data_IF_215812207607
#
_entry.id   IF_215812207607
#
_cell.length_a   1.000
_cell.length_b   1.000
_cell.length_c   1.000
_cell.angle_alpha   90.00
_cell.angle_beta   90.00
_cell.angle_gamma   90.00
#
_symmetry.space_group_name_H-M   'P 1'
#
loop_
_entity.id
_entity.type
_entity.pdbx_description
1 polymer ?
#
# COMPACT_ATOMS: atom_id res chain seq x y z
N UNK A 1 -3.40 0.51 6.55
CA UNK A 1 -2.83 1.16 5.66
C UNK A 1 -2.33 2.63 6.22
N UNK A 2 -3.46 4.08 6.89
CA UNK A 2 -3.07 4.90 7.25
C UNK A 2 -1.52 5.41 7.43
N UNK A 3 -0.94 4.62 8.47
CA UNK A 3 0.17 5.17 9.21
C UNK A 3 1.18 4.71 8.48
N UNK A 4 1.02 4.22 7.21
CA UNK A 4 2.21 3.98 6.01
C UNK A 4 2.32 5.61 5.06
N UNK A 5 0.68 5.75 5.09
CA UNK A 5 0.21 7.05 4.38
C UNK A 5 0.98 7.98 4.81
N UNK A 6 0.63 8.50 5.89
CA UNK A 6 1.22 9.56 6.79
C UNK A 6 2.76 9.88 6.48
N UNK A 7 3.86 8.79 6.50
CA UNK A 7 4.98 8.41 6.53
C UNK A 7 5.63 8.70 4.83
N UNK A 8 4.35 8.23 3.87
CA UNK A 8 4.57 8.29 2.39
C UNK A 8 4.19 9.73 2.11
N UNK A 9 3.58 10.16 2.47
CA UNK A 9 3.47 11.73 2.22
C UNK A 9 4.87 12.68 2.64
N UNK A 10 5.78 12.34 3.56
CA UNK A 10 6.74 13.15 3.95
C UNK A 10 7.83 12.70 3.62
N UNK A 11 7.64 10.88 3.09
CA UNK A 11 9.27 10.14 2.20
C UNK A 11 9.47 10.62 1.00
N UNK A 12 8.35 10.61 0.53
CA UNK A 12 7.99 10.87 -0.94
C UNK A 12 7.10 11.75 -1.86
N UNK A 13 7.29 13.31 -1.49
CA UNK A 13 6.42 14.44 -1.86
C UNK A 13 6.79 14.65 -2.99
N UNK A 14 7.79 14.52 -3.77
CA UNK A 14 8.07 14.87 -4.71
C UNK A 14 7.78 13.69 -6.23
N UNK A 15 7.60 12.46 -5.32
CA UNK A 15 7.23 11.22 -6.19
C UNK A 15 5.87 11.01 -6.49
N UNK A 16 5.22 10.88 -7.68
CA UNK A 16 4.39 10.78 -8.16
C UNK A 16 3.62 9.02 -7.36
N UNK A 17 2.69 8.69 -7.12
CA UNK A 17 2.12 7.52 -6.78
C UNK A 17 0.93 7.06 -7.67
N UNK A 18 0.89 5.62 -7.94
CA UNK A 18 -0.30 5.27 -8.53
C UNK A 18 -1.42 4.26 -7.27
N UNK A 19 -2.29 4.76 -6.70
CA UNK A 19 -3.54 4.16 -5.90
C UNK A 19 -4.15 2.89 -6.85
N UNK A 20 -4.26 2.01 -6.37
CA UNK A 20 -5.22 0.97 -7.14
C UNK A 20 -5.68 0.78 -5.92
N UNK A 21 -7.56 0.36 -6.54
CA UNK A 21 -8.47 0.17 -5.38
C UNK A 21 -8.84 -0.88 -5.75
N UNK A 22 -10.10 -1.45 -4.69
CA UNK A 22 -10.50 -3.03 -4.72
C UNK A 22 -11.21 -3.38 -5.69
N UNK A 23 -11.89 -1.99 -6.03
CA UNK A 23 -13.31 -2.28 -7.21
C UNK A 23 -12.25 -1.98 -8.57
N UNK A 24 -10.91 -2.13 -9.30
CA UNK A 24 -10.37 -1.87 -9.89
C UNK A 24 -10.03 -0.82 -10.50
N UNK A 25 -10.31 0.42 -10.07
CA UNK A 25 -10.44 1.93 -10.27
C UNK A 25 -8.78 2.69 -9.98
N UNK A 26 -8.20 3.43 -10.59
CA UNK A 26 -6.76 3.81 -10.26
C UNK A 26 -7.10 5.12 -10.10
N UNK A 27 -6.19 5.82 -9.47
CA UNK A 27 -6.06 7.44 -9.07
C UNK A 27 -4.37 7.60 -9.47
N UNK A 28 -4.11 8.68 -9.79
CA UNK A 28 -2.34 8.75 -10.08
C UNK A 28 -2.52 10.40 -9.58
N UNK A 29 -1.38 10.92 -8.79
CA UNK A 29 -0.64 12.43 -8.30
C UNK A 29 0.60 11.76 -7.17
N UNK A 30 0.66 12.99 -6.86
CA UNK A 30 1.39 13.33 -5.70
C UNK A 30 0.62 12.88 -4.24
N UNK A 31 1.17 12.21 -3.14
CA UNK A 31 0.39 12.11 -1.59
C UNK A 31 0.26 13.60 -1.50
N UNK A 32 -1.06 14.35 -1.19
CA UNK A 32 -0.81 15.47 -0.42
C UNK A 32 -0.90 15.31 0.63
N UNK A 33 -2.36 15.09 1.28
CA UNK A 33 -2.57 14.84 3.19
C UNK A 33 -3.47 14.18 3.30
N UNK A 34 -3.93 13.46 4.66
CA UNK A 34 -4.70 12.87 5.08
C UNK A 34 -6.04 13.59 5.61
N UNK A 35 -7.43 13.19 5.41
CA UNK A 35 -8.34 14.00 5.34
C UNK A 35 -9.76 13.01 6.37
N UNK A 36 -10.18 13.82 7.23
CA UNK A 36 -9.73 14.93 7.83
C UNK A 36 -8.44 14.75 8.66
N UNK A 37 -7.45 16.13 9.02
CA UNK A 37 -6.48 15.69 9.32
C UNK A 37 -6.28 14.99 10.75
N UNK A 38 -5.58 14.42 11.39
CA UNK A 38 -5.43 13.77 12.55
C UNK A 38 -5.53 12.17 12.57
N UNK A 39 -6.54 11.79 13.89
CA UNK A 39 -6.37 10.37 14.34
C UNK A 39 -7.50 10.04 13.02
N UNK A 40 -8.73 10.23 13.16
CA UNK A 40 -9.67 10.43 12.36
C UNK A 40 -9.75 10.37 10.49
N UNK A 41 -8.14 10.48 9.91
CA UNK A 41 -8.30 10.53 8.37
C UNK A 41 -8.82 9.02 8.18
N UNK A 42 -10.06 9.53 7.17
CA UNK A 42 -10.61 8.30 6.54
C UNK A 42 -10.30 8.09 4.50
N UNK A 43 -9.62 9.61 4.06
CA UNK A 43 -9.05 9.67 2.92
C UNK A 43 -7.80 10.06 2.45
N UNK A 44 -7.53 9.86 1.50
CA UNK A 44 -6.29 10.37 1.10
C UNK A 44 -6.23 11.23 0.02
N UNK A 45 -5.95 12.81 0.37
CA UNK A 45 -5.85 13.35 -0.57
C UNK A 45 -4.82 13.45 -2.19
N UNK A 46 -5.27 13.37 -3.05
CA UNK A 46 -3.96 13.46 -4.24
C UNK A 46 -4.13 14.96 -4.84
N UNK A 47 -2.27 15.36 -5.17
CA UNK A 47 -2.61 16.54 -5.51
C UNK A 47 -1.26 16.69 -6.75
N UNK A 48 -1.79 17.63 -7.79
CA UNK A 48 -0.46 17.60 -9.01
C UNK A 48 0.31 17.98 -8.71
N UNK A 49 1.59 18.20 -9.17
CA UNK A 49 3.23 18.74 -9.42
C UNK A 49 3.09 19.87 -8.72
N UNK A 50 2.07 20.71 -8.62
CA UNK A 50 2.01 22.25 -8.00
C UNK A 50 1.61 22.22 -6.46
N UNK A 51 1.22 20.91 -5.93
CA UNK A 51 0.57 20.71 -5.11
C UNK A 51 -0.51 21.34 -4.97
N UNK A 52 -1.97 20.85 -6.09
CA UNK A 52 -3.04 21.52 -6.04
C UNK A 52 -4.03 20.33 -5.96
N UNK A 53 -4.60 20.16 -4.90
CA UNK A 53 -5.61 19.17 -5.24
C UNK A 53 -6.68 19.07 -6.15
N UNK A 54 -6.24 17.15 -6.42
CA UNK A 54 -7.16 16.44 -7.69
C UNK A 54 -8.15 15.83 -7.29
N UNK A 55 -7.76 15.47 -6.36
CA UNK A 55 -9.46 13.68 -6.34
C UNK A 55 -8.66 13.55 -4.37
N UNK A 56 -9.73 13.11 -3.88
CA UNK A 56 -9.49 12.13 -2.54
C UNK A 56 -10.16 10.63 -2.73
N UNK A 57 -9.23 9.76 -2.48
CA UNK A 57 -9.02 8.71 -2.51
C UNK A 57 -9.59 7.80 -0.94
N UNK A 58 -10.74 6.95 -0.92
CA UNK A 58 -10.99 6.08 0.64
C UNK A 58 -10.16 5.68 0.97
N UNK A 59 -9.37 5.77 2.07
CA UNK A 59 -8.75 5.33 2.55
C UNK A 59 -8.86 3.21 2.78
N UNK A 60 -9.95 3.05 2.72
CA UNK A 60 -10.58 1.79 2.90
C UNK A 60 -10.93 0.99 2.01
N UNK A 61 -10.78 1.45 0.42
CA UNK A 61 -10.61 1.17 -0.78
C UNK A 61 -9.81 1.21 -1.30
N UNK A 62 -8.34 1.43 -0.46
CA UNK A 62 -6.67 1.41 -1.15
C UNK A 62 -6.73 -0.29 -1.40
N UNK A 63 -6.66 -0.85 -2.53
CA UNK A 63 -5.43 -2.08 -2.59
C UNK A 63 -4.01 -1.77 -2.69
N UNK A 64 -3.59 -1.10 -3.24
CA UNK A 64 -2.25 -0.66 -3.04
C UNK A 64 -1.81 0.86 -3.53
N UNK A 65 -0.76 1.00 -2.90
CA UNK A 65 -0.49 2.35 -3.03
C UNK A 65 1.26 2.28 -3.71
N UNK A 66 1.23 2.17 -4.75
CA UNK A 66 2.99 2.47 -5.46
C UNK A 66 3.27 3.81 -5.95
N UNK A 67 4.90 4.09 -5.46
CA UNK A 67 5.27 5.15 -6.01
C UNK A 67 6.44 4.67 -6.91
N UNK A 68 6.20 6.03 -7.95
CA UNK A 68 6.92 5.40 -9.39
C UNK A 68 8.43 6.53 -9.08
N UNK A 69 8.90 5.60 -9.64
CA UNK A 69 10.48 5.82 -10.26
C UNK A 69 11.05 6.53 -8.42
N UNK A 70 10.78 6.03 -7.54
CA UNK A 70 11.54 5.95 -6.51
C UNK A 70 12.23 4.63 -5.99
N UNK A 71 13.22 4.65 -4.83
CA UNK A 71 13.90 3.52 -4.13
C UNK A 71 12.42 3.18 -3.17
N UNK A 72 12.70 2.20 -2.32
CA UNK A 72 12.17 2.14 -1.19
C UNK A 72 13.23 2.71 0.09
N UNK A 73 12.58 3.24 0.91
CA UNK A 73 12.94 4.00 2.28
C UNK A 73 12.70 3.11 3.15
N UNK A 74 14.01 2.96 4.26
CA UNK A 74 14.34 1.99 5.15
C UNK A 74 13.60 2.79 6.74
N UNK A 75 13.58 3.51 6.50
CA UNK A 75 13.18 4.75 7.70
C UNK A 75 11.46 4.29 8.08
N UNK A 76 10.46 3.57 6.75
CA UNK A 76 9.45 3.80 7.40
C UNK A 76 9.09 2.15 8.10
N UNK A 77 8.15 2.77 9.15
CA UNK A 77 7.61 2.20 9.73
C UNK A 77 6.61 1.53 10.41
N UNK A 78 5.69 0.05 10.44
CA UNK A 78 5.34 -0.27 10.32
C UNK A 78 4.07 -0.82 11.90
N UNK A 79 3.18 -0.56 12.21
CA UNK A 79 2.19 -1.22 13.35
C UNK A 79 2.15 -2.69 13.53
N UNK A 80 2.90 -3.18 15.11
CA UNK A 80 2.54 -4.27 15.66
C UNK A 80 1.48 -5.04 14.94
N UNK A 81 1.35 -6.24 15.54
CA UNK A 81 0.00 -6.58 15.46
C UNK A 81 -0.89 -6.59 16.33
N UNK A 82 -1.83 -6.39 16.71
CA UNK A 82 -2.73 -5.95 17.96
C UNK A 82 -2.58 -6.98 18.78
N UNK A 83 -2.54 -6.77 20.29
CA UNK A 83 -2.86 -8.00 21.46
C UNK A 83 -4.16 -7.49 22.24
N UNK A 84 -4.78 -8.42 21.61
CA UNK A 84 -4.80 -9.91 21.33
C UNK A 84 -5.05 -9.59 19.82
N UNK A 85 -4.51 -10.66 19.16
CA UNK A 85 -4.54 -10.91 17.61
C UNK A 85 -6.21 -10.53 17.29
N UNK A 86 -5.83 -10.26 16.11
CA UNK A 86 -7.77 -10.17 15.75
C UNK A 86 -8.01 -11.39 15.40
N UNK A 87 -9.22 -11.89 15.25
CA UNK A 87 -9.93 -12.89 14.84
C UNK A 87 -11.37 -12.79 14.01
N UNK A 88 -11.44 -14.19 13.01
CA UNK A 88 -12.93 -14.05 11.96
C UNK A 88 -11.56 -13.97 10.70
N UNK A 89 -12.61 -14.32 9.76
CA UNK A 89 -12.13 -14.51 8.37
C UNK A 89 -11.46 -13.76 7.91
N UNK A 90 -11.40 -12.44 7.62
CA UNK A 90 -10.92 -11.34 7.59
C UNK A 90 -9.16 -11.32 7.99
N UNK A 91 -9.14 -12.22 9.36
CA UNK A 91 -7.92 -12.09 10.32
C UNK A 91 -7.04 -13.03 9.31
N UNK A 92 -8.14 -14.23 9.44
CA UNK A 92 -7.45 -15.54 8.79
C UNK A 92 -6.83 -15.35 7.09
N UNK A 93 -7.72 -14.93 6.77
CA UNK A 93 -7.03 -14.44 5.49
C UNK A 93 -6.01 -13.36 5.30
N UNK A 94 -5.82 -12.36 5.97
CA UNK A 94 -4.64 -11.42 6.28
C UNK A 94 -3.31 -12.16 6.44
N UNK A 95 -3.63 -13.76 7.85
CA UNK A 95 -2.40 -13.79 8.18
C UNK A 95 -1.93 -14.86 7.38
N UNK A 96 -2.97 -15.72 6.51
CA UNK A 96 -2.33 -17.06 5.48
C UNK A 96 -1.84 -15.86 4.16
N UNK A 97 -2.18 -14.97 3.75
CA UNK A 97 -1.48 -14.10 2.82
C UNK A 97 -0.20 -13.52 3.63
N UNK A 98 0.15 -13.00 4.38
CA UNK A 98 1.49 -12.87 5.24
C UNK A 98 2.02 -14.34 5.24
N UNK A 99 1.99 -14.99 5.36
CA UNK A 99 2.78 -16.69 5.96
C UNK A 99 3.00 -17.52 4.43
N UNK A 100 1.68 -16.91 2.83
CA UNK A 100 2.27 -17.40 1.98
C UNK A 100 3.48 -16.15 1.35
N UNK A 101 3.90 -15.40 1.92
CA UNK A 101 4.47 -14.18 0.85
C UNK A 101 5.36 -13.65 2.27
N UNK A 102 6.20 -14.41 2.16
CA UNK A 102 7.67 -14.59 3.13
C UNK A 102 8.71 -13.49 2.35
N UNK A 103 9.52 -12.60 3.06
CA UNK A 103 10.42 -11.45 3.17
C UNK A 103 11.85 -12.39 2.11
N UNK A 104 12.00 -11.85 0.80
CA UNK A 104 12.87 -12.75 -0.02
C UNK A 104 11.75 -13.60 -1.47
N UNK A 105 10.35 -13.79 -0.74
CA UNK A 105 9.79 -14.14 -2.46
C UNK A 105 9.96 -13.44 -3.65
N UNK A 106 10.20 -13.93 -4.59
CA UNK A 106 10.47 -13.12 -6.26
C UNK A 106 9.42 -13.84 -6.60
N UNK A 107 9.27 -12.52 -8.05
CA UNK A 107 8.14 -13.48 -9.20
C UNK A 107 6.68 -12.82 -8.83
N UNK A 108 6.27 -12.27 -7.28
CA UNK A 108 5.26 -11.96 -7.11
C UNK A 108 4.40 -11.35 -8.29
N UNK A 109 3.39 -11.61 -8.48
CA UNK A 109 2.06 -10.94 -8.82
C UNK A 109 1.01 -10.89 -8.20
N UNK A 110 -0.01 -9.52 -7.32
CA UNK A 110 -0.44 -9.71 -6.66
C UNK A 110 -1.67 -8.56 -7.16
N UNK A 111 -2.94 -9.38 -7.44
CA UNK A 111 -4.07 -8.93 -7.69
C UNK A 111 -5.20 -8.14 -6.90
N UNK A 112 -5.51 -7.11 -7.09
CA UNK A 112 -6.84 -6.53 -6.76
C UNK A 112 -8.07 -6.07 -7.70
N UNK A 113 -9.39 -6.05 -7.69
CA UNK A 113 -10.57 -5.15 -8.64
C UNK A 113 -9.81 -5.54 -9.86
N UNK A 114 -9.61 -7.11 -9.94
CA UNK A 114 -9.28 -7.55 -11.75
C UNK A 114 -8.31 -7.36 -12.45
N UNK A 115 -7.55 -6.52 -11.51
CA UNK A 115 -5.67 -6.17 -12.39
C UNK A 115 -4.75 -6.47 -11.25
N UNK A 116 -3.78 -6.03 -12.15
CA UNK A 116 -2.30 -6.32 -11.12
C UNK A 116 -2.01 -5.11 -10.48
N UNK A 117 -1.76 -5.12 -9.21
CA UNK A 117 -1.60 -3.84 -7.99
C UNK A 117 -0.28 -3.47 -7.82
N UNK A 118 0.69 -4.95 -7.70
CA UNK A 118 2.18 -4.88 -7.44
C UNK A 118 2.38 -6.26 -8.29
N UNK A 119 3.83 -6.03 -8.63
CA UNK A 119 4.49 -7.51 -8.96
C UNK A 119 5.93 -6.81 -8.82
N UNK A 120 6.42 -7.91 -8.51
CA UNK A 120 8.39 -8.26 -7.87
C UNK A 120 8.51 -9.08 -7.20
N UNK A 121 9.46 -8.48 -5.54
CA UNK A 121 10.16 -9.33 -4.81
C UNK A 121 9.31 -8.65 -3.45
N UNK A 122 8.83 -9.55 -2.56
CA UNK A 122 8.53 -9.08 -1.05
C UNK A 122 9.65 -8.79 -0.49
N UNK A 123 10.24 -7.62 0.13
CA UNK A 123 10.86 -6.76 1.15
C UNK A 123 10.40 -6.67 2.61
N UNK A 124 8.89 -6.47 2.61
CA UNK A 124 8.57 -6.12 4.14
C UNK A 124 7.02 -6.67 4.02
N UNK A 125 6.77 -7.93 5.18
CA UNK A 125 5.91 -8.49 5.26
C UNK A 125 5.51 -8.61 6.79
N UNK A 126 4.38 -7.16 6.85
CA UNK A 126 4.06 -6.62 8.04
C UNK A 126 2.53 -6.93 8.39
N UNK A 127 1.64 -6.57 9.82
CA UNK A 127 0.39 -6.85 9.70
C UNK A 127 -0.31 -5.99 8.81
N UNK A 128 -1.20 -6.29 8.12
CA UNK A 128 -2.30 -5.65 7.17
C UNK A 128 -1.40 -5.41 5.95
N UNK A 129 -0.26 -5.82 5.94
CA UNK A 129 0.47 -5.42 4.87
C UNK A 129 1.64 -5.66 4.41
N UNK A 130 2.11 -6.24 2.63
CA UNK A 130 3.28 -6.48 1.95
C UNK A 130 3.72 -5.60 1.42
N UNK A 131 5.15 -5.12 1.86
CA UNK A 131 5.63 -4.85 0.06
C UNK A 131 6.35 -5.28 -0.74
N UNK A 132 6.02 -4.44 -1.72
CA UNK A 132 6.75 -5.64 -3.34
C UNK A 132 7.68 -4.36 -4.03
N UNK A 133 8.87 -4.55 -4.56
CA UNK A 133 9.88 -3.68 -5.23
C UNK A 133 10.16 -4.65 -6.44
N UNK A 134 10.57 -3.51 -7.47
CA UNK A 134 11.34 -3.95 -8.64
C UNK A 134 12.67 -4.16 -8.41
N UNK A 135 13.52 -4.37 -9.39
CA UNK A 135 14.69 -4.07 -9.39
C UNK A 135 15.33 -3.50 -8.78
N UNK A 136 16.67 -3.40 -7.55
CA UNK A 136 17.39 -3.14 -7.06
C UNK A 136 16.03 -1.80 -6.11
N UNK A 137 15.29 -2.65 -5.16
CA UNK A 137 14.41 -2.07 -4.35
C UNK A 137 13.67 -0.49 -5.35
N UNK A 138 13.49 -0.84 -6.53
CA UNK A 138 12.63 0.58 -7.35
C UNK A 138 11.17 0.16 -7.20
N UNK A 139 10.13 1.38 -7.12
CA UNK A 139 8.73 1.43 -7.38
C UNK A 139 8.10 1.26 -6.12
N UNK A 140 8.35 0.71 -5.51
CA UNK A 140 7.89 0.46 -4.07
C UNK A 140 5.84 0.71 -3.94
N UNK A 141 5.66 -0.81 -3.52
CA UNK A 141 3.94 -1.40 -4.25
C UNK A 141 3.77 -1.41 -2.58
N UNK A 142 2.95 -0.62 -1.85
CA UNK A 142 2.14 -1.00 -0.47
C UNK A 142 1.20 -1.73 -0.56
N UNK A 143 0.83 -2.94 -0.24
CA UNK A 143 -0.27 -3.78 -0.52
C UNK A 143 -0.63 -4.51 0.63
N UNK A 144 -2.39 -3.44 0.66
CA UNK A 144 -3.14 -4.51 1.73
C UNK A 144 -3.36 -5.93 1.53
N UNK A 145 -2.70 -6.66 2.46
CA UNK A 145 -3.27 -7.66 2.66
C UNK A 145 -4.90 -8.17 2.56
N UNK A 146 -5.33 -7.49 3.32
CA UNK A 146 -6.72 -7.46 3.23
C UNK A 146 -7.56 -7.18 2.12
N UNK A 147 -6.78 -6.93 0.91
CA UNK A 147 -7.38 -6.57 0.05
C UNK A 147 -6.85 -7.25 -1.61
N UNK A 148 -5.72 -8.38 -1.23
CA UNK A 148 -5.56 -9.19 -2.07
C UNK A 148 -6.59 -10.40 -2.57
N UNK A 149 -6.87 -10.16 -4.16
CA UNK A 149 -7.59 -11.13 -4.16
C UNK A 149 -6.73 -12.55 -4.93
N UNK A 150 -6.03 -12.38 -5.83
CA UNK A 150 -4.91 -13.37 -6.00
C UNK A 150 -3.48 -13.42 -6.05
N UNK A 151 -3.11 -14.24 -5.90
CA UNK A 151 -1.48 -14.25 -6.11
C UNK A 151 -0.92 -15.21 -6.59
N UNK A 152 0.05 -14.66 -7.43
CA UNK A 152 0.82 -15.41 -7.98
C UNK A 152 2.32 -15.14 -7.56
N UNK A 153 3.02 -16.63 -7.85
CA UNK A 153 5.04 -17.15 -7.44
C UNK A 153 5.22 -17.80 -8.80
#
# INVERSE_FOLDING_TARGET
MRNVLQQLIQLYPNDNAVVAMDSGNNSSGRLGSLLPAGPNAGLLQLVNSQGVPQEAVSICRIASVRITSASYNNAITYLPVPVPPPTGCDADCEAAIRSYLPVGTTGVAINAGGQTVANGSIIRNEFGMVVVVGPNSSDPAFVSTCKAEIINQ
#
